data_IF_092100106450
#
_entry.id   IF_092100106450
#
_cell.length_a   1.000
_cell.length_b   1.000
_cell.length_c   1.000
_cell.angle_alpha   90.00
_cell.angle_beta   90.00
_cell.angle_gamma   90.00
#
_symmetry.space_group_name_H-M   'P 1'
#
loop_
_entity.id
_entity.type
_entity.pdbx_description
1 polymer ?
#
# COMPACT_ATOMS: atom_id res chain seq x y z
N UNK A 1 -31.49 -5.50 -0.83
CA UNK A 1 -31.31 -5.81 0.12
C UNK A 1 -29.68 -5.14 0.07
N UNK A 2 -29.73 -3.61 1.31
CA UNK A 2 -28.40 -3.28 1.76
C UNK A 2 -28.04 -4.55 2.69
N UNK A 3 -26.64 -5.00 2.63
CA UNK A 3 -25.72 -5.39 3.42
C UNK A 3 -25.49 -4.29 4.57
N UNK A 4 -25.73 -4.37 5.72
CA UNK A 4 -25.04 -3.76 6.76
C UNK A 4 -23.93 -4.24 6.76
N UNK A 5 -22.95 -3.42 6.51
CA UNK A 5 -21.57 -3.06 6.60
C UNK A 5 -21.39 -3.07 8.37
N UNK A 6 -20.86 -4.14 9.03
CA UNK A 6 -20.58 -3.89 10.26
C UNK A 6 -19.17 -2.94 9.88
N UNK A 7 -19.38 -1.55 11.00
CA UNK A 7 -18.24 -0.90 11.49
C UNK A 7 -16.84 -0.97 11.79
N UNK A 8 -16.90 -2.18 12.64
CA UNK A 8 -15.75 -3.34 12.90
C UNK A 8 -14.98 -3.70 11.90
N UNK A 9 -15.32 -3.52 10.30
CA UNK A 9 -14.57 -4.00 9.80
C UNK A 9 -14.36 -2.93 8.16
N UNK A 10 -14.60 -1.40 8.67
CA UNK A 10 -13.97 -0.77 7.92
C UNK A 10 -12.75 -0.57 8.11
N UNK A 11 -12.21 0.19 7.00
CA UNK A 11 -10.66 0.33 6.64
C UNK A 11 -10.36 2.02 6.63
N UNK A 12 -9.35 2.44 7.20
CA UNK A 12 -8.73 3.43 6.83
C UNK A 12 -7.65 3.20 5.79
N UNK A 13 -7.27 3.93 4.50
CA UNK A 13 -6.12 3.36 4.08
C UNK A 13 -5.72 4.49 3.97
N UNK A 14 -4.31 4.43 4.23
CA UNK A 14 -2.91 5.34 4.42
C UNK A 14 -2.24 4.96 2.65
N UNK A 15 -2.02 5.98 1.80
CA UNK A 15 -1.56 5.64 0.43
C UNK A 15 -0.40 7.17 0.39
N UNK A 16 0.41 7.36 -0.51
CA UNK A 16 1.34 8.52 -1.18
C UNK A 16 1.75 7.75 -2.58
N UNK A 17 1.79 9.00 -3.55
CA UNK A 17 2.37 9.11 -4.72
C UNK A 17 3.16 10.51 -5.06
N UNK A 18 4.28 10.13 -5.83
CA UNK A 18 4.76 11.60 -5.80
C UNK A 18 3.97 12.00 -7.24
N UNK A 19 3.79 13.87 -7.26
CA UNK A 19 3.29 14.46 -8.45
C UNK A 19 3.78 14.46 -9.88
N UNK A 20 4.22 13.11 -10.21
CA UNK A 20 4.73 12.79 -11.84
C UNK A 20 5.04 13.85 -12.48
N UNK A 21 4.03 14.93 -12.83
CA UNK A 21 4.17 15.69 -14.05
C UNK A 21 4.14 17.15 -13.75
N UNK A 22 5.09 17.25 -12.27
CA UNK A 22 5.18 18.22 -11.90
C UNK A 22 7.11 18.46 -12.05
N UNK A 23 7.52 20.01 -12.67
CA UNK A 23 8.51 19.64 -12.74
C UNK A 23 9.59 19.88 -11.49
N UNK A 24 9.36 19.70 -10.40
CA UNK A 24 9.79 19.49 -9.00
C UNK A 24 10.04 18.05 -9.25
N UNK A 25 9.57 17.12 -9.71
CA UNK A 25 9.34 15.66 -9.70
C UNK A 25 9.93 14.61 -10.61
N UNK A 26 9.64 15.81 -11.71
CA UNK A 26 9.98 15.04 -13.42
C UNK A 26 11.71 15.21 -13.56
N UNK A 27 11.78 16.48 -12.91
CA UNK A 27 13.35 16.48 -13.82
C UNK A 27 14.61 15.97 -12.37
N UNK A 28 13.89 15.04 -11.46
CA UNK A 28 14.22 14.62 -10.64
C UNK A 28 15.36 13.37 -11.13
N UNK A 29 16.62 12.55 -10.97
CA UNK A 29 17.16 11.69 -11.45
C UNK A 29 15.91 10.40 -11.60
N UNK A 30 15.50 10.30 -10.90
CA UNK A 30 14.66 9.04 -10.83
C UNK A 30 13.22 9.24 -12.19
N UNK A 31 13.21 10.00 -12.54
CA UNK A 31 12.05 10.06 -13.45
C UNK A 31 12.48 10.92 -14.54
N UNK A 32 13.81 11.55 -14.94
CA UNK A 32 14.41 12.41 -15.89
C UNK A 32 14.30 11.55 -17.23
N UNK A 33 14.53 10.45 -17.08
CA UNK A 33 14.62 9.32 -18.21
C UNK A 33 13.49 9.32 -19.06
N UNK A 34 12.31 9.57 -18.80
CA UNK A 34 10.78 9.98 -19.09
C UNK A 34 10.02 10.76 -19.41
N UNK A 35 9.21 10.78 -20.89
CA UNK A 35 8.72 11.39 -21.20
C UNK A 35 7.90 12.38 -20.30
N UNK A 36 7.16 13.11 -20.35
CA UNK A 36 5.91 13.73 -19.79
C UNK A 36 4.80 13.22 -20.07
N UNK A 37 4.44 12.70 -21.10
CA UNK A 37 3.56 11.61 -21.52
C UNK A 37 3.37 10.65 -20.81
N UNK A 38 4.95 10.19 -20.61
CA UNK A 38 4.89 8.55 -20.12
C UNK A 38 4.54 9.11 -18.66
N UNK A 39 5.30 10.28 -17.83
CA UNK A 39 4.46 10.46 -16.47
C UNK A 39 3.35 10.56 -16.44
N UNK A 40 2.69 11.42 -17.02
CA UNK A 40 1.34 11.29 -17.23
C UNK A 40 0.35 10.22 -17.13
N UNK A 41 0.84 9.31 -18.29
CA UNK A 41 -0.02 7.70 -18.10
C UNK A 41 0.28 7.26 -16.66
N UNK A 42 1.32 7.39 -16.44
CA UNK A 42 1.98 6.50 -14.77
C UNK A 42 0.89 7.06 -13.59
N UNK A 43 0.88 8.91 -13.63
CA UNK A 43 0.20 9.28 -12.40
C UNK A 43 -1.36 9.18 -13.02
N UNK A 44 -2.26 8.84 -14.04
CA UNK A 44 -3.31 8.30 -14.34
C UNK A 44 -3.56 6.84 -13.78
N UNK A 45 -2.70 5.92 -13.56
CA UNK A 45 -3.05 4.36 -12.79
C UNK A 45 -2.87 4.69 -11.32
N UNK A 46 -2.31 5.66 -10.95
CA UNK A 46 -1.92 6.18 -9.51
C UNK A 46 -3.62 6.90 -9.25
N UNK A 47 -4.04 7.73 -9.83
CA UNK A 47 -5.92 8.19 -10.09
C UNK A 47 -6.86 7.27 -9.63
N UNK A 48 -6.29 6.09 -10.86
CA UNK A 48 -7.14 4.94 -11.23
C UNK A 48 -7.80 4.57 -9.46
N UNK A 49 -6.31 3.85 -9.68
CA UNK A 49 -6.54 3.19 -8.09
C UNK A 49 -6.73 3.52 -6.69
N UNK A 50 -6.48 4.77 -6.96
CA UNK A 50 -7.06 5.98 -5.98
C UNK A 50 -8.70 5.84 -5.78
N UNK A 51 -9.33 6.49 -6.67
CA UNK A 51 -10.48 5.77 -7.21
C UNK A 51 -11.19 4.56 -7.19
N UNK A 52 -10.31 3.77 -7.30
CA UNK A 52 -11.07 2.49 -7.19
C UNK A 52 -11.07 1.82 -5.39
N UNK A 53 -9.83 2.54 -4.85
CA UNK A 53 -10.10 2.59 -3.15
C UNK A 53 -10.94 3.21 -2.77
N UNK A 54 -11.42 4.32 -3.13
CA UNK A 54 -12.37 5.35 -2.61
C UNK A 54 -14.17 4.65 -2.87
N UNK A 55 -13.83 3.56 -4.22
CA UNK A 55 -15.44 3.28 -4.25
C UNK A 55 -15.74 2.17 -3.47
N UNK A 56 -14.24 0.85 -3.26
CA UNK A 56 -14.55 0.09 -2.37
C UNK A 56 -15.34 -0.13 -1.06
N UNK A 57 -16.32 -0.68 -0.81
CA UNK A 57 -17.45 -0.80 0.15
C UNK A 57 -16.74 -1.21 1.50
N UNK A 58 -15.47 -1.66 1.72
CA UNK A 58 -14.62 -1.40 2.90
C UNK A 58 -13.83 -0.80 2.91
N UNK A 59 -14.04 0.27 2.31
CA UNK A 59 -12.68 1.86 2.86
C UNK A 59 -14.04 2.79 3.49
N UNK A 60 -13.55 3.06 4.39
CA UNK A 60 -14.43 4.56 5.14
C UNK A 60 -13.55 5.78 4.87
N UNK A 61 -11.94 5.96 5.13
CA UNK A 61 -11.55 7.06 4.45
C UNK A 61 -9.98 6.51 4.06
N UNK A 62 -9.60 7.46 3.22
CA UNK A 62 -8.47 7.26 2.37
C UNK A 62 -7.64 8.35 2.64
N UNK A 63 -6.44 8.14 3.77
CA UNK A 63 -5.53 9.35 4.22
C UNK A 63 -4.36 9.07 2.92
N UNK A 64 -4.80 10.53 2.50
CA UNK A 64 -3.23 10.79 1.11
C UNK A 64 -2.35 11.46 1.63
N UNK A 65 -1.11 11.00 1.98
CA UNK A 65 0.02 11.72 2.66
C UNK A 65 0.68 12.29 1.40
N UNK A 66 1.26 13.90 1.67
CA UNK A 66 1.93 14.49 0.75
C UNK A 66 2.78 15.65 1.52
N UNK A 67 3.94 16.06 0.58
CA UNK A 67 4.98 16.68 0.82
C UNK A 67 4.77 17.53 -0.25
N UNK A 68 4.36 17.61 -1.14
CA UNK A 68 4.22 18.48 -2.41
C UNK A 68 2.71 19.18 -2.66
N UNK A 69 2.01 20.41 -2.00
CA UNK A 69 0.88 20.76 -1.77
C UNK A 69 0.28 20.63 -3.18
N UNK A 70 0.80 21.41 -4.54
CA UNK A 70 0.31 21.01 -5.71
C UNK A 70 -0.40 19.67 -6.14
N UNK A 71 -0.50 18.86 -5.65
CA UNK A 71 -0.71 17.30 -5.80
C UNK A 71 -2.73 17.20 -5.34
N UNK A 72 -2.32 17.86 -4.02
CA UNK A 72 -4.09 18.24 -4.05
C UNK A 72 -5.04 18.89 -5.01
N UNK A 73 -4.71 19.76 -5.69
CA UNK A 73 -5.67 20.49 -6.50
C UNK A 73 -5.71 18.99 -7.71
N UNK A 74 -4.77 18.81 -8.11
CA UNK A 74 -4.68 17.77 -9.26
C UNK A 74 -5.69 16.54 -9.14
N UNK A 75 -5.15 16.08 -7.57
CA UNK A 75 -6.11 15.01 -7.45
C UNK A 75 -7.80 15.32 -7.33
N UNK A 76 -8.13 16.54 -6.23
CA UNK A 76 -9.34 16.91 -6.56
C UNK A 76 -10.29 17.15 -8.00
N UNK A 77 -9.29 17.56 -8.97
CA UNK A 77 -10.10 18.13 -10.14
C UNK A 77 -10.24 16.62 -10.76
N UNK A 78 -9.63 15.89 -10.07
CA UNK A 78 -9.78 14.57 -11.01
C UNK A 78 -10.52 13.19 -10.55
N UNK A 79 -10.50 13.18 -8.92
CA UNK A 79 -11.45 11.98 -8.35
C UNK A 79 -13.08 12.43 -8.35
N UNK A 80 -13.64 12.13 -8.68
CA UNK A 80 -15.21 12.38 -9.31
C UNK A 80 -15.89 11.92 -8.51
N UNK A 81 -15.96 10.35 -7.80
CA UNK A 81 -16.88 9.57 -6.46
C UNK A 81 -16.21 9.33 -5.27
N UNK A 82 -16.88 9.40 -4.34
CA UNK A 82 -16.41 9.57 -3.17
C UNK A 82 -15.37 10.65 -2.18
N UNK A 83 -15.32 12.00 -3.00
CA UNK A 83 -14.36 12.50 -2.18
C UNK A 83 -14.46 12.91 -0.94
N UNK A 84 -16.08 12.85 -0.58
CA UNK A 84 -15.94 12.79 1.23
C UNK A 84 -14.98 11.51 2.23
N UNK A 85 -14.97 10.58 1.51
CA UNK A 85 -13.64 9.60 1.88
C UNK A 85 -11.92 10.23 2.06
N UNK A 86 -11.84 11.39 0.83
CA UNK A 86 -10.65 11.58 0.88
C UNK A 86 -9.75 12.58 1.78
N UNK A 87 -9.39 12.33 2.89
CA UNK A 87 -8.54 13.50 3.47
C UNK A 87 -6.94 13.95 3.05
N UNK A 88 -6.84 15.22 3.32
CA UNK A 88 -5.13 15.43 3.27
C UNK A 88 -4.05 15.49 4.06
N UNK A 89 -2.96 15.00 4.52
CA UNK A 89 -2.19 14.90 5.55
C UNK A 89 -1.01 15.60 4.65
N UNK A 90 -0.54 16.79 5.19
CA UNK A 90 0.70 16.81 4.94
C UNK A 90 1.50 16.01 6.12
N UNK A 91 3.14 15.83 5.39
CA UNK A 91 4.51 14.87 6.34
C UNK A 91 5.43 15.61 5.41
N UNK A 92 6.71 15.36 6.60
CA UNK A 92 7.91 16.06 6.33
C UNK A 92 8.31 15.34 4.73
N UNK A 93 8.14 14.05 4.46
CA UNK A 93 8.57 13.14 3.11
C UNK A 93 8.10 12.30 3.40
N UNK A 94 7.06 12.37 1.99
CA UNK A 94 5.90 11.44 2.02
C UNK A 94 6.70 10.42 1.17
N UNK A 95 7.96 10.12 0.67
CA UNK A 95 8.83 9.01 -0.02
C UNK A 95 9.74 7.87 1.11
N UNK A 96 9.47 8.45 2.27
CA UNK A 96 9.74 7.97 3.53
C UNK A 96 8.82 6.50 4.27
N UNK A 97 8.99 5.53 3.92
CA UNK A 97 8.27 4.32 4.44
C UNK A 97 7.49 4.60 5.80
N UNK A 98 8.44 5.57 6.59
CA UNK A 98 8.34 5.98 8.06
C UNK A 98 7.00 6.44 8.26
N UNK A 99 6.71 7.40 7.34
CA UNK A 99 5.79 8.55 7.47
C UNK A 99 4.25 7.48 7.45
N UNK A 100 4.32 6.70 6.58
CA UNK A 100 2.56 6.08 6.28
C UNK A 100 2.85 5.33 8.08
N UNK A 101 3.48 4.76 8.83
CA UNK A 101 3.22 3.82 9.98
C UNK A 101 3.29 4.79 11.13
N UNK A 102 4.45 6.08 11.11
CA UNK A 102 3.95 7.15 12.25
C UNK A 102 3.04 7.92 12.16
N UNK A 103 2.26 8.01 10.59
CA UNK A 103 0.69 8.19 10.56
C UNK A 103 -0.16 7.29 10.99
N UNK A 104 -0.37 6.27 10.84
CA UNK A 104 -1.37 5.25 11.72
C UNK A 104 -0.98 5.02 13.13
N UNK A 105 -0.04 5.12 13.71
CA UNK A 105 0.51 5.29 15.12
C UNK A 105 -0.17 6.31 15.73
N UNK A 106 0.20 7.30 15.52
CA UNK A 106 -0.29 9.03 15.87
C UNK A 106 -1.26 9.12 15.70
N UNK A 107 -1.76 8.89 14.70
CA UNK A 107 -3.41 9.18 14.41
C UNK A 107 -4.49 8.45 14.26
N UNK A 108 -4.68 6.86 14.42
CA UNK A 108 -5.23 5.85 13.69
C UNK A 108 -5.36 5.18 14.64
N UNK A 109 -4.98 5.19 15.45
CA UNK A 109 -4.73 3.90 17.00
C UNK A 109 -5.76 3.10 17.32
N UNK A 110 -5.96 2.06 17.51
CA UNK A 110 -7.75 1.15 17.79
C UNK A 110 -8.06 1.12 16.15
N UNK A 111 -7.93 1.87 15.01
CA UNK A 111 -8.56 1.52 13.81
C UNK A 111 -7.89 0.85 12.87
N UNK A 112 -8.76 0.14 12.12
CA UNK A 112 -8.16 -1.12 11.00
C UNK A 112 -7.54 -0.28 10.06
N UNK A 113 -6.18 -0.62 9.87
CA UNK A 113 -5.53 0.40 8.60
C UNK A 113 -4.84 0.01 7.46
N UNK A 114 -5.03 -0.22 6.50
CA UNK A 114 -4.37 -0.74 5.72
C UNK A 114 -3.31 0.37 4.72
N UNK A 115 -2.18 0.16 4.83
CA UNK A 115 -1.27 0.78 4.26
C UNK A 115 -1.12 0.10 2.74
N UNK A 116 -0.93 0.86 1.64
CA UNK A 116 -0.95 0.33 0.18
C UNK A 116 0.13 0.88 -0.70
N UNK A 117 0.42 0.21 -1.45
CA UNK A 117 1.49 1.38 -2.78
C UNK A 117 0.62 1.89 -3.60
N UNK A 118 0.61 2.91 -4.14
CA UNK A 118 -0.54 3.91 -4.94
C UNK A 118 -0.90 3.05 -6.22
N UNK A 119 -0.36 2.10 -6.91
CA UNK A 119 -0.96 1.44 -7.93
C UNK A 119 -1.53 -0.13 -7.49
N UNK A 120 -1.73 0.11 -6.03
CA UNK A 120 -2.76 -1.31 -5.78
C UNK A 120 -3.62 -0.65 -4.51
N UNK A 121 -4.70 -1.76 -5.65
CA UNK A 121 -6.31 -1.35 -4.99
C UNK A 121 -6.88 -2.82 -4.08
N UNK A 122 -8.12 -2.41 -2.93
CA UNK A 122 -8.80 -3.21 -2.44
C UNK A 122 -9.74 -4.16 -3.46
N UNK A 123 -9.74 -5.64 -3.53
CA UNK A 123 -10.94 -6.41 -4.49
C UNK A 123 -11.43 -6.94 -3.25
N UNK A 124 -11.99 -8.00 -3.26
CA UNK A 124 -12.83 -9.23 -2.45
C UNK A 124 -11.98 -9.49 -1.36
N UNK A 125 -12.68 -10.35 -0.38
CA UNK A 125 -12.68 -10.65 0.91
C UNK A 125 -11.86 -9.87 2.32
N UNK A 126 -12.39 -8.75 1.53
CA UNK A 126 -12.46 -7.71 3.04
C UNK A 126 -13.09 -7.84 3.59
N UNK A 127 -14.13 -8.23 3.86
CA UNK A 127 -15.34 -8.86 4.61
C UNK A 127 -14.76 -9.86 5.74
N UNK A 128 -14.10 -10.61 5.46
CA UNK A 128 -13.20 -11.60 6.35
C UNK A 128 -12.89 -11.27 7.38
N UNK A 129 -11.78 -10.02 7.20
CA UNK A 129 -11.38 -9.72 8.43
C UNK A 129 -12.14 -8.98 9.71
N UNK A 130 -11.56 -9.82 11.16
CA UNK A 130 -11.97 -9.48 12.13
C UNK A 130 -11.23 -8.80 12.83
N UNK A 131 -11.47 -7.35 13.15
CA UNK A 131 -10.67 -6.70 13.97
C UNK A 131 -10.44 -6.97 15.46
N UNK A 132 -11.44 -7.54 15.96
CA UNK A 132 -11.16 -8.21 17.39
C UNK A 132 -10.24 -9.35 17.77
N UNK A 133 -10.38 -9.93 16.50
CA UNK A 133 -9.24 -10.75 16.13
C UNK A 133 -8.04 -10.55 16.35
N UNK A 134 -7.59 -9.95 15.02
CA UNK A 134 -6.41 -8.74 14.84
C UNK A 134 -6.03 -8.00 15.88
N UNK A 135 -6.76 -7.82 16.84
CA UNK A 135 -6.17 -6.87 18.55
C UNK A 135 -5.79 -8.17 19.02
N UNK A 136 -6.63 -9.22 19.41
CA UNK A 136 -6.17 -10.25 20.23
C UNK A 136 -4.85 -11.08 19.92
N UNK A 137 -5.21 -11.13 18.67
CA UNK A 137 -3.42 -12.18 18.08
C UNK A 137 -2.53 -11.16 17.70
N UNK A 138 -2.86 -9.87 17.66
CA UNK A 138 -2.06 -9.14 17.16
C UNK A 138 -1.40 -9.33 15.98
N UNK A 139 -2.42 -9.22 15.24
CA UNK A 139 -1.84 -9.49 13.42
C UNK A 139 -1.91 -8.64 12.98
N UNK A 140 -0.68 -8.44 12.03
CA UNK A 140 -0.08 -7.95 10.80
C UNK A 140 -0.58 -8.82 9.72
N UNK A 141 -1.47 -8.56 8.50
CA UNK A 141 -1.66 -9.37 7.09
C UNK A 141 -0.46 -7.90 6.26
N UNK A 142 0.03 -8.94 5.60
CA UNK A 142 1.41 -8.51 4.80
C UNK A 142 0.81 -8.66 3.58
N UNK A 143 -0.02 -8.77 2.38
CA UNK A 143 -0.39 -9.08 1.09
C UNK A 143 0.20 -8.96 0.38
N UNK A 144 0.60 -10.24 -0.21
CA UNK A 144 1.13 -10.30 -1.98
C UNK A 144 -0.07 -9.95 -2.63
N UNK A 145 0.25 -9.25 -4.08
CA UNK A 145 -0.53 -8.68 -4.95
C UNK A 145 -1.09 -10.26 -6.47
N UNK A 146 -2.33 -9.30 -6.62
CA UNK A 146 -2.21 -9.77 -7.95
C UNK A 146 -1.98 -9.17 -9.13
N UNK A 147 -1.73 -9.58 -10.44
CA UNK A 147 -1.44 -8.76 -11.35
C UNK A 147 -2.72 -8.25 -12.57
N UNK A 148 -3.30 -6.69 -12.14
CA UNK A 148 -4.96 -6.38 -13.01
C UNK A 148 -4.84 -6.05 -14.50
N UNK A 149 -3.14 -6.80 -15.23
CA UNK A 149 -3.19 -6.58 -16.52
C UNK A 149 -4.25 -6.85 -17.57
N UNK A 150 -5.32 -8.18 -17.06
CA UNK A 150 -6.59 -8.46 -18.11
C UNK A 150 -7.43 -6.96 -18.02
N UNK A 151 -7.66 -7.07 -17.24
CA UNK A 151 -8.85 -6.11 -16.34
C UNK A 151 -8.89 -4.66 -17.09
N UNK A 152 -7.62 -4.12 -17.18
CA UNK A 152 -7.87 -2.65 -17.28
C UNK A 152 -6.56 -2.29 -17.96
N UNK A 153 -5.74 -2.94 -18.46
CA UNK A 153 -4.24 -3.14 -19.21
C UNK A 153 -4.57 -3.48 -20.55
N UNK A 154 -5.67 -4.01 -21.07
CA UNK A 154 -6.00 -4.43 -22.36
C UNK A 154 -4.66 -5.48 -22.71
N UNK A 155 -4.15 -6.23 -22.15
CA UNK A 155 -3.14 -6.74 -22.57
C UNK A 155 -3.55 -8.37 -22.29
N UNK A 156 -3.81 -8.66 -23.27
CA UNK A 156 -3.25 -10.35 -23.50
C UNK A 156 -1.83 -11.22 -22.85
N UNK A 157 -2.14 -11.79 -22.02
CA UNK A 157 -1.39 -12.61 -21.19
C UNK A 157 -0.32 -12.98 -22.04
N UNK A 158 0.93 -12.32 -22.32
CA UNK A 158 2.23 -13.44 -23.00
C UNK A 158 3.00 -13.86 -22.38
N UNK A 159 2.49 -14.13 -21.26
CA UNK A 159 3.33 -14.88 -19.89
C UNK A 159 2.55 -14.64 -18.99
N UNK A 160 2.18 -16.63 -18.56
CA UNK A 160 1.62 -16.84 -17.29
C UNK A 160 2.09 -16.06 -15.92
N UNK A 161 1.10 -14.69 -15.81
CA UNK A 161 1.19 -13.89 -15.28
C UNK A 161 1.86 -14.06 -13.68
N UNK A 162 3.18 -13.60 -12.98
CA UNK A 162 3.95 -14.57 -12.08
C UNK A 162 2.68 -14.14 -10.85
N UNK A 163 2.41 -15.03 -10.91
CA UNK A 163 1.49 -15.04 -9.45
C UNK A 163 2.26 -14.98 -8.18
N UNK A 164 2.46 -13.49 -7.40
CA UNK A 164 3.07 -13.36 -6.62
C UNK A 164 2.12 -13.81 -5.31
N UNK A 165 1.22 -14.19 -4.89
CA UNK A 165 0.18 -15.22 -4.29
C UNK A 165 0.38 -16.61 -4.61
N UNK A 166 1.01 -17.10 -4.88
CA UNK A 166 1.66 -18.59 -5.30
C UNK A 166 2.78 -19.23 -4.62
N UNK A 167 2.58 -20.11 -3.80
CA UNK A 167 3.30 -21.50 -3.10
C UNK A 167 4.40 -21.60 -4.04
N UNK A 168 4.76 -21.81 -5.31
CA UNK A 168 5.54 -22.10 -6.25
C UNK A 168 6.56 -20.66 -6.93
N UNK A 169 5.89 -19.33 -6.81
CA UNK A 169 6.29 -18.27 -7.59
C UNK A 169 6.73 -17.63 -6.14
N UNK A 170 6.32 -17.50 -4.78
CA UNK A 170 6.83 -16.56 -3.76
C UNK A 170 8.19 -16.13 -3.85
N UNK A 171 8.16 -14.62 -4.15
CA UNK A 171 9.14 -13.81 -4.36
C UNK A 171 9.34 -12.77 -2.95
N UNK A 172 8.49 -13.18 -1.75
CA UNK A 172 8.72 -11.72 -0.74
C UNK A 172 8.21 -10.68 -1.24
N UNK A 173 7.47 -10.57 -1.97
CA UNK A 173 6.92 -9.40 -2.37
C UNK A 173 5.57 -8.96 -1.72
N UNK A 174 5.54 -7.66 -0.90
CA UNK A 174 4.19 -7.74 -0.59
C UNK A 174 3.87 -6.11 -0.74
N UNK A 175 2.83 -5.78 -1.21
CA UNK A 175 2.37 -4.28 -1.79
C UNK A 175 1.39 -3.58 -0.58
N UNK A 176 0.50 -4.59 0.13
CA UNK A 176 -0.25 -3.53 1.07
C UNK A 176 -0.47 -4.73 2.93
N UNK A 177 -0.30 -3.52 3.90
CA UNK A 177 0.10 -4.23 4.91
C UNK A 177 -1.81 -3.55 5.81
N UNK A 178 -2.05 -4.80 6.72
CA UNK A 178 -3.33 -4.54 7.34
C UNK A 178 -3.41 -4.64 8.43
N UNK A 179 -3.41 -4.25 9.50
CA UNK A 179 -2.96 -3.82 10.95
C UNK A 179 -3.99 -3.09 11.89
N UNK A 180 -4.23 -3.30 12.79
CA UNK A 180 -4.64 -2.09 13.94
C UNK A 180 -3.28 -2.01 14.65
N UNK A 181 -3.36 -0.31 14.64
CA UNK A 181 -1.81 0.23 15.32
C UNK A 181 -2.15 0.32 16.84
N UNK A 182 -1.05 -0.16 18.07
CA UNK A 182 -2.10 0.13 19.37
C UNK A 182 -0.80 0.36 20.20
N UNK A 183 -1.10 1.82 20.86
CA UNK A 183 -0.15 2.37 21.54
C UNK A 183 0.62 3.66 20.73
N UNK A 184 2.05 3.79 20.54
CA UNK A 184 3.02 4.72 20.25
C UNK A 184 3.89 3.55 19.44
N UNK A 185 4.72 3.75 17.82
CA UNK A 185 5.72 3.21 17.17
C UNK A 185 6.93 3.81 18.13
N UNK A 186 7.44 2.49 18.55
CA UNK A 186 8.83 2.36 19.25
C UNK A 186 10.30 3.31 18.04
N UNK A 187 10.86 4.09 18.99
CA UNK A 187 11.69 4.44 18.28
C UNK A 187 12.97 3.45 17.32
N UNK A 188 13.16 2.68 17.93
CA UNK A 188 13.68 1.83 17.09
C UNK A 188 13.31 0.93 15.70
N UNK A 189 11.54 1.13 15.69
CA UNK A 189 10.82 0.41 14.68
C UNK A 189 10.40 1.60 13.62
N UNK A 190 10.25 2.93 13.95
CA UNK A 190 10.54 4.03 13.06
C UNK A 190 11.68 4.09 12.55
N UNK A 191 12.58 4.05 13.35
CA UNK A 191 13.74 4.28 12.45
C UNK A 191 14.24 3.10 11.78
N UNK A 192 13.51 1.46 11.81
CA UNK A 192 14.12 0.53 10.90
C UNK A 192 13.13 0.82 9.83
N UNK A 193 12.59 1.82 9.36
CA UNK A 193 11.42 2.45 8.57
C UNK A 193 11.76 3.20 7.80
N UNK A 194 12.75 3.53 8.18
CA UNK A 194 13.85 5.10 7.70
C UNK A 194 14.51 5.22 6.38
N UNK A 195 13.72 4.35 5.44
CA UNK A 195 14.56 4.33 3.89
C UNK A 195 13.07 4.84 2.87
N UNK A 196 13.33 4.66 1.60
CA UNK A 196 12.38 5.09 0.41
C UNK A 196 11.26 4.01 0.49
N UNK A 197 9.89 3.77 0.30
CA UNK A 197 9.17 2.79 0.05
C UNK A 197 9.25 2.39 -1.81
N UNK A 198 10.02 3.19 -2.11
CA UNK A 198 10.32 2.46 -3.61
C UNK A 198 12.03 1.49 -3.68
N UNK A 199 12.81 1.22 -2.44
CA UNK A 199 13.87 0.64 -2.27
C UNK A 199 13.17 -0.75 -2.52
N UNK A 200 14.43 -1.76 -2.82
CA UNK A 200 14.32 -2.95 -3.23
C UNK A 200 14.54 -3.34 -1.43
N UNK A 201 13.76 -4.32 -1.29
CA UNK A 201 13.68 -4.84 0.24
C UNK A 201 13.32 -4.27 1.13
N UNK A 202 12.27 -3.34 1.03
CA UNK A 202 11.10 -2.46 1.76
C UNK A 202 10.15 -3.47 2.37
N UNK A 203 9.69 -4.09 1.87
CA UNK A 203 8.36 -5.48 2.08
C UNK A 203 8.91 -6.18 3.38
N UNK A 204 10.02 -6.56 3.01
CA UNK A 204 11.25 -7.41 3.94
C UNK A 204 11.65 -6.74 5.22
N UNK A 205 11.65 -5.58 5.08
CA UNK A 205 12.44 -4.34 6.63
C UNK A 205 10.80 -4.89 7.39
N UNK A 206 9.78 -4.47 6.81
CA UNK A 206 9.00 -4.06 7.38
C UNK A 206 8.27 -4.75 8.27
N UNK A 207 8.17 -6.15 7.16
CA UNK A 207 7.51 -7.39 7.71
C UNK A 207 8.48 -7.67 9.39
N UNK A 208 9.93 -7.47 9.08
CA UNK A 208 10.63 -7.98 10.06
C UNK A 208 10.71 -7.11 10.98
N UNK A 209 10.56 -5.30 10.66
CA UNK A 209 9.97 -4.62 12.32
C UNK A 209 8.94 -4.53 13.00
N UNK A 210 7.82 -4.77 12.14
CA UNK A 210 6.30 -5.62 12.92
C UNK A 210 6.62 -6.66 13.44
N UNK A 211 7.51 -7.82 13.43
CA UNK A 211 7.75 -9.03 14.07
C UNK A 211 8.94 -8.65 15.12
N UNK A 212 10.06 -7.74 15.10
CA UNK A 212 11.23 -7.52 15.79
C UNK A 212 10.42 -6.68 16.94
N UNK A 213 9.94 -5.47 16.58
CA UNK A 213 9.77 -4.00 17.59
C UNK A 213 8.36 -4.40 17.95
N UNK A 214 7.35 -4.53 17.05
CA UNK A 214 6.22 -4.70 17.40
C UNK A 214 5.06 -5.55 18.23
N UNK A 215 6.00 -6.76 17.94
CA UNK A 215 5.66 -8.07 18.41
C UNK A 215 4.21 -9.22 17.49
N UNK A 216 4.26 -8.30 16.56
CA UNK A 216 2.68 -8.57 15.57
C UNK A 216 3.36 -9.78 14.91
N UNK A 217 2.29 -10.94 14.89
CA UNK A 217 1.94 -12.46 14.56
C UNK A 217 1.85 -11.77 12.59
N UNK A 218 2.64 -11.91 11.72
CA UNK A 218 2.45 -11.92 10.09
C UNK A 218 1.82 -12.92 9.49
N UNK A 219 0.92 -13.04 8.64
CA UNK A 219 -0.06 -13.76 7.94
C UNK A 219 0.11 -13.25 6.11
N UNK A 220 0.31 -13.52 5.48
CA UNK A 220 -0.03 -13.10 4.11
C UNK A 220 -1.40 -13.94 3.28
N UNK A 221 -2.82 -13.55 3.85
CA UNK A 221 -3.92 -14.64 3.47
C UNK A 221 -4.41 -14.06 2.51
N UNK A 222 -3.12 -13.72 0.77
CA UNK A 222 -3.94 -13.37 -0.29
C UNK A 222 -4.44 -14.49 -1.20
N UNK A 223 -4.28 -15.52 -0.65
CA UNK A 223 -5.44 -16.79 -1.33
C UNK A 223 -7.13 -16.69 -0.97
N UNK A 224 -7.05 -15.69 -0.20
CA UNK A 224 -8.39 -15.33 0.63
C UNK A 224 -8.65 -13.71 0.76
N UNK A 225 -7.72 -12.83 0.63
CA UNK A 225 -7.98 -11.43 0.37
C UNK A 225 -7.48 -10.63 -0.52
N UNK A 226 -8.19 -10.59 -1.47
CA UNK A 226 -7.57 -9.76 -3.02
C UNK A 226 -6.93 -8.86 -3.35
N UNK A 227 -5.75 -8.03 -3.47
CA UNK A 227 -5.35 -6.72 -3.68
C UNK A 227 -4.77 -6.91 -5.46
N UNK A 228 -5.21 -6.05 -6.13
CA UNK A 228 -4.96 -6.00 -7.48
C UNK A 228 -3.55 -4.86 -7.71
N UNK A 229 -2.70 -4.85 -8.99
CA UNK A 229 -1.78 -4.12 -8.92
C UNK A 229 -2.15 -3.59 -10.49
N UNK A 230 -2.70 -1.98 -10.41
CA UNK A 230 -2.41 -1.92 -11.84
C UNK A 230 -1.48 -1.01 -12.35
N UNK A 231 -0.55 -1.69 -13.44
CA UNK A 231 0.55 -1.15 -13.40
C UNK A 231 0.48 -1.68 -15.44
N UNK A 232 -0.14 -0.99 -15.87
CA UNK A 232 0.04 -0.82 -17.38
C UNK A 232 1.45 -0.49 -17.83
N UNK A 233 1.59 0.47 -17.66
CA UNK A 233 2.84 0.99 -18.11
C UNK A 233 4.29 0.55 -17.51
N UNK A 234 5.47 0.43 -18.40
CA UNK A 234 6.86 -0.52 -17.62
C UNK A 234 7.44 1.32 -17.19
N UNK A 235 7.07 1.81 -16.17
CA UNK A 235 7.35 3.44 -15.75
C UNK A 235 8.37 2.77 -14.18
N UNK A 236 9.27 2.65 -13.87
CA UNK A 236 9.92 2.22 -12.84
C UNK A 236 10.84 3.58 -11.89
N UNK A 237 10.79 3.75 -10.73
CA UNK A 237 11.58 4.64 -10.78
C UNK A 237 13.16 4.04 -10.82
N UNK A 238 13.88 4.71 -11.70
CA UNK A 238 15.58 4.57 -11.99
C UNK A 238 16.65 4.40 -10.68
N UNK A 239 16.43 5.18 -10.20
CA UNK A 239 17.19 5.44 -8.75
C UNK A 239 16.91 4.38 -7.49
N UNK A 240 16.26 2.98 -7.55
CA UNK A 240 16.20 1.75 -6.53
C UNK A 240 17.34 1.46 -6.14
N UNK A 241 17.52 1.57 -4.90
CA UNK A 241 18.69 1.09 -4.22
C UNK A 241 18.17 -0.46 -3.51
N UNK A 242 18.72 -0.82 -3.08
CA UNK A 242 18.44 -2.18 -2.31
C UNK A 242 19.23 -1.76 -0.76
N UNK A 243 18.11 -1.88 0.41
CA UNK A 243 18.60 -2.07 1.37
C UNK A 243 19.39 -2.64 2.18
N UNK A 244 20.44 -2.62 2.26
CA UNK A 244 20.98 -3.24 3.48
C UNK A 244 20.91 -3.93 4.87
N UNK A 245 19.90 -4.67 4.83
CA UNK A 245 18.91 -5.39 5.61
C UNK A 245 20.38 -6.36 6.86
N UNK A 246 21.28 -6.32 6.97
CA UNK A 246 22.46 -6.95 7.53
C UNK A 246 22.01 -8.04 8.13
N UNK A 247 20.72 -9.16 7.34
CA UNK A 247 19.78 -9.97 8.06
C UNK A 247 19.05 -10.00 8.51
N UNK A 248 17.88 -8.39 8.58
CA UNK A 248 17.04 -8.02 9.07
C UNK A 248 16.03 -8.26 7.89
N UNK A 249 15.58 -8.93 8.21
CA UNK A 249 14.19 -9.79 6.60
C UNK A 249 13.28 -10.95 7.20
N UNK A 250 11.84 -10.25 7.03
CA UNK A 250 10.98 -11.00 7.52
C UNK A 250 10.59 -10.83 5.99
N UNK A 251 9.35 -12.62 6.36
CA UNK A 251 8.62 -12.97 5.05
C UNK A 251 7.42 -13.14 5.71
N UNK A 252 6.55 -13.21 4.71
CA UNK A 252 5.18 -14.16 5.06
C UNK A 252 4.68 -14.67 4.05
N UNK A 253 4.74 -16.09 4.39
CA UNK A 253 4.20 -16.97 2.81
C UNK A 253 2.87 -17.01 2.43
N UNK A 254 2.45 -17.04 1.40
CA UNK A 254 0.92 -17.07 0.59
C UNK A 254 0.05 -18.39 1.42
N UNK A 255 -0.58 -17.64 2.35
CA UNK A 255 -2.41 -18.55 2.93
C UNK A 255 -3.51 -18.17 2.59
N UNK A 256 -4.10 -19.08 2.52
CA UNK A 256 -5.72 -19.13 3.41
C UNK A 256 -6.27 -18.80 4.46
N UNK A 257 -5.41 -18.92 5.59
CA UNK A 257 -5.68 -18.38 7.10
C UNK A 257 -5.64 -16.81 7.49
N UNK A 258 -6.62 -16.60 8.13
CA UNK A 258 -6.84 -15.62 8.27
C UNK A 258 -6.45 -15.45 10.03
N UNK A 259 -6.05 -16.22 10.96
CA UNK A 259 -5.75 -16.26 12.35
C UNK A 259 -5.51 -17.60 12.83
N UNK A 260 -4.61 -17.66 14.06
CA UNK A 260 -4.26 -18.33 14.29
C UNK A 260 -5.45 -19.15 15.39
#
# INVERSE_FOLDING_TARGET
>A
MSKVINSSTLLDVILQFPFLTDPVVYRTPSYARFSLQQLEKRLLEYMTSLQLTLIHEHVSTVHFLYDHPPIIKYIQKRIRWNLAKLSFHRVKDSKITKAAYEFAFSHLSGRLVMITQADVYPDDGFDLIRKNIMVSQQLMYALSRYEDREKHCGRSPQSPSKQYCSDDGYMGSHDAYIFVPTGKIPPAASNSLSHRSTDYGTDNVIIWTFIKFLNYTVLNPCKVIYTYHFHCIDIRNADRTRINTAGNTGYAMPTNKLFY
#
